data_IF_670460938166
#
_entry.id   IF_670460938166
#
_cell.length_a   1.000
_cell.length_b   1.000
_cell.length_c   1.000
_cell.angle_alpha   90.00
_cell.angle_beta   90.00
_cell.angle_gamma   90.00
#
_symmetry.space_group_name_H-M   'P 1'
#
loop_
_entity.id
_entity.type
_entity.pdbx_description
1 polymer ?
#
# COMPACT_ATOMS: atom_id res chain seq x y z
N UNK A 1 -5.13 49.40 -53.28
CA UNK A 1 -4.06 48.44 -53.57
C UNK A 1 -4.28 47.26 -52.75
N UNK A 2 -4.68 45.70 -53.65
CA UNK A 2 -4.97 44.77 -53.62
C UNK A 2 -3.57 44.01 -53.28
N UNK A 3 -2.91 43.77 -52.16
CA UNK A 3 -1.49 42.63 -51.76
C UNK A 3 -2.21 41.37 -52.44
N UNK A 4 -1.68 40.51 -53.55
CA UNK A 4 -1.96 39.58 -54.24
C UNK A 4 -1.20 38.11 -53.26
N UNK A 5 -1.82 37.79 -51.79
CA UNK A 5 -1.09 36.82 -50.97
C UNK A 5 -0.43 35.72 -52.03
N UNK A 6 0.71 35.67 -52.18
CA UNK A 6 0.86 34.88 -52.50
C UNK A 6 1.18 33.26 -51.82
N UNK A 7 0.09 32.10 -52.19
CA UNK A 7 -0.35 31.29 -51.30
C UNK A 7 0.72 30.15 -51.63
N UNK A 8 1.09 29.75 -51.19
CA UNK A 8 2.60 28.69 -50.76
C UNK A 8 2.32 27.38 -51.06
N UNK A 9 1.90 26.54 -52.03
CA UNK A 9 1.19 25.27 -52.01
C UNK A 9 1.66 23.89 -51.83
N UNK A 10 2.22 22.63 -51.10
CA UNK A 10 3.10 21.71 -51.64
C UNK A 10 2.78 21.29 -52.84
N UNK A 11 3.79 20.77 -53.40
CA UNK A 11 3.77 20.19 -54.54
C UNK A 11 2.63 18.38 -54.51
N UNK A 12 2.07 18.03 -55.41
CA UNK A 12 1.79 17.21 -55.26
C UNK A 12 3.01 15.90 -55.46
N UNK A 13 3.58 15.82 -55.71
CA UNK A 13 5.14 14.70 -55.83
C UNK A 13 5.66 14.69 -53.79
N UNK A 14 5.74 15.87 -53.28
CA UNK A 14 5.66 16.29 -52.09
C UNK A 14 4.90 15.44 -51.09
N UNK A 15 3.55 16.14 -51.46
CA UNK A 15 2.41 15.04 -50.63
C UNK A 15 2.35 13.77 -51.00
N UNK A 16 2.25 13.45 -51.91
CA UNK A 16 2.97 11.86 -52.45
C UNK A 16 3.74 11.04 -51.57
N UNK A 17 4.81 11.67 -51.43
CA UNK A 17 6.32 11.17 -50.69
C UNK A 17 5.70 11.05 -49.23
N UNK A 18 5.04 12.27 -48.67
CA UNK A 18 4.10 11.99 -47.55
C UNK A 18 3.40 11.21 -46.83
N UNK A 19 2.15 10.97 -48.07
CA UNK A 19 1.45 9.82 -47.64
C UNK A 19 1.71 8.53 -47.88
N UNK A 20 3.07 8.71 -48.61
CA UNK A 20 3.57 6.89 -48.84
C UNK A 20 3.93 6.90 -47.26
N UNK A 21 5.31 7.94 -46.45
CA UNK A 21 5.97 7.67 -45.82
C UNK A 21 4.57 7.24 -44.15
N UNK A 22 3.70 8.09 -44.18
CA UNK A 22 2.57 8.14 -43.40
C UNK A 22 2.08 6.28 -43.60
N UNK A 23 1.60 6.13 -44.24
CA UNK A 23 0.73 4.99 -44.63
C UNK A 23 1.95 3.38 -44.35
N UNK A 24 3.62 3.41 -44.41
CA UNK A 24 4.51 2.95 -44.27
C UNK A 24 4.78 2.88 -42.68
N UNK A 25 4.11 3.73 -42.06
CA UNK A 25 4.80 4.02 -40.68
C UNK A 25 3.20 3.07 -39.63
N UNK A 26 1.92 3.84 -40.89
CA UNK A 26 0.94 2.73 -40.36
C UNK A 26 0.97 1.32 -40.46
N UNK A 27 1.20 0.75 -41.75
CA UNK A 27 1.09 -0.96 -41.52
C UNK A 27 2.50 -1.31 -40.57
N UNK A 28 3.40 -0.66 -40.70
CA UNK A 28 4.47 -1.62 -39.70
C UNK A 28 3.81 -0.99 -38.41
N UNK A 29 3.67 -0.26 -37.83
CA UNK A 29 3.21 0.06 -36.49
C UNK A 29 1.89 -0.73 -36.32
N UNK A 30 1.20 -1.38 -37.20
CA UNK A 30 0.19 -2.06 -37.33
C UNK A 30 0.19 -3.74 -37.11
N UNK A 31 1.23 -3.68 -37.89
CA UNK A 31 2.00 -5.23 -38.05
C UNK A 31 2.80 -5.53 -36.15
N UNK A 32 3.51 -4.51 -35.97
CA UNK A 32 3.85 -4.84 -34.68
C UNK A 32 2.85 -4.97 -33.58
N UNK A 33 1.83 -4.31 -33.80
CA UNK A 33 1.06 -4.20 -32.83
C UNK A 33 0.08 -5.42 -32.77
N UNK A 34 -0.38 -6.09 -33.73
CA UNK A 34 -1.49 -7.42 -33.42
C UNK A 34 -0.12 -8.40 -33.61
N UNK A 35 1.17 -8.26 -34.09
CA UNK A 35 2.18 -8.97 -34.03
C UNK A 35 2.80 -9.73 -32.47
N UNK A 36 2.41 -8.26 -31.88
CA UNK A 36 2.96 -8.88 -30.62
C UNK A 36 1.79 -8.62 -29.55
N UNK A 37 0.31 -8.75 -29.72
CA UNK A 37 -0.50 -9.26 -29.32
C UNK A 37 -0.96 -9.97 -27.72
N UNK A 38 -0.52 -11.09 -28.00
CA UNK A 38 0.32 -11.96 -26.67
C UNK A 38 1.16 -11.08 -26.04
N UNK A 39 1.99 -10.54 -26.11
CA UNK A 39 3.51 -9.93 -25.28
C UNK A 39 2.18 -8.67 -24.45
N UNK A 40 1.90 -7.87 -25.34
CA UNK A 40 0.89 -6.88 -24.42
C UNK A 40 0.20 -7.03 -23.27
N UNK A 41 -0.64 -8.22 -23.35
CA UNK A 41 -1.65 -8.50 -22.79
C UNK A 41 -1.03 -9.94 -21.38
N UNK A 42 0.51 -10.18 -21.59
CA UNK A 42 1.17 -11.65 -20.70
C UNK A 42 0.91 -10.99 -19.20
N UNK A 43 0.90 -9.35 -19.05
CA UNK A 43 0.98 -9.04 -17.78
C UNK A 43 -0.27 -8.67 -17.19
N UNK A 44 -0.65 -8.99 -16.08
CA UNK A 44 -1.55 -8.58 -15.34
C UNK A 44 -1.62 -7.15 -15.11
N UNK A 45 -2.56 -6.85 -14.81
CA UNK A 45 -2.69 -5.34 -14.83
C UNK A 45 -1.80 -4.75 -13.35
N UNK A 46 -1.35 -3.71 -13.32
CA UNK A 46 -0.76 -3.12 -12.11
C UNK A 46 -1.73 -3.06 -11.20
N UNK A 47 -3.08 -3.25 -10.95
CA UNK A 47 -4.36 -3.01 -10.03
C UNK A 47 -4.19 -4.88 -9.77
N UNK A 48 -3.91 -6.05 -10.77
CA UNK A 48 -4.15 -7.55 -10.24
C UNK A 48 -2.87 -7.58 -9.38
N UNK A 49 -1.71 -6.78 -10.08
CA UNK A 49 0.05 -6.95 -9.04
C UNK A 49 -0.18 -6.24 -7.37
N UNK A 50 -1.09 -5.39 -7.41
CA UNK A 50 -1.42 -4.67 -6.45
C UNK A 50 -2.48 -5.73 -5.20
N UNK A 51 -3.39 -6.16 -6.11
CA UNK A 51 -4.55 -6.86 -5.10
C UNK A 51 -3.50 -8.64 -5.14
N UNK A 52 -2.60 -9.13 -5.70
CA UNK A 52 -1.81 -10.27 -4.86
C UNK A 52 -0.97 -10.32 -4.07
N UNK A 53 -1.53 -9.00 -3.57
CA UNK A 53 -0.42 -9.25 -1.63
C UNK A 53 -0.98 -10.18 -1.15
N UNK A 54 0.12 -11.18 -0.73
CA UNK A 54 -0.85 -12.78 -0.51
C UNK A 54 -2.04 -12.51 0.21
N UNK A 55 -3.13 -12.65 -0.30
CA UNK A 55 -3.69 -13.47 0.05
C UNK A 55 -3.85 -14.53 0.94
N UNK A 56 -3.51 -14.80 2.03
CA UNK A 56 -3.31 -16.12 3.23
C UNK A 56 -5.35 -16.32 3.26
N UNK A 57 -5.45 -17.09 2.22
CA UNK A 57 -6.97 -17.32 2.19
C UNK A 57 -6.88 -18.64 3.33
N UNK A 58 -6.39 -18.69 4.31
CA UNK A 58 -6.62 -19.18 5.96
C UNK A 58 -8.36 -20.14 5.47
N UNK A 59 -8.61 -20.92 6.08
CA UNK A 59 -10.18 -21.77 5.90
C UNK A 59 -11.23 -20.71 6.84
N UNK A 60 -11.96 -19.95 5.86
CA UNK A 60 -13.14 -19.06 6.30
C UNK A 60 -13.78 -19.06 8.08
N UNK A 61 -12.71 -18.08 9.02
CA UNK A 61 -12.68 -17.92 9.95
C UNK A 61 -14.25 -17.30 10.45
N UNK A 62 -14.90 -18.47 11.47
CA UNK A 62 -15.97 -17.98 11.84
C UNK A 62 -16.16 -16.56 12.33
N UNK A 63 -17.10 -15.91 11.73
CA UNK A 63 -16.89 -14.60 12.60
C UNK A 63 -17.28 -14.12 13.69
N UNK A 64 -17.43 -13.71 14.58
CA UNK A 64 -17.78 -13.91 16.03
C UNK A 64 -18.23 -12.55 16.45
N UNK A 65 -17.68 -11.55 15.47
CA UNK A 65 -18.80 -10.01 15.98
C UNK A 65 -18.47 -10.20 17.60
N UNK A 66 -17.85 -10.16 18.19
CA UNK A 66 -17.56 -10.22 19.82
C UNK A 66 -16.65 -8.68 19.92
N UNK A 67 -16.95 -8.14 21.13
CA UNK A 67 -15.91 -7.12 21.44
C UNK A 67 -15.46 -7.50 22.72
N UNK A 68 -13.77 -7.66 22.02
CA UNK A 68 -12.63 -7.53 23.23
C UNK A 68 -11.86 -6.54 23.50
N UNK A 69 -12.12 -6.20 25.05
CA UNK A 69 -11.34 -5.02 26.11
C UNK A 69 -10.22 -5.15 26.02
N UNK A 70 -8.69 -4.85 25.73
CA UNK A 70 -7.36 -5.01 26.47
C UNK A 70 -6.88 -3.78 26.85
N UNK A 71 -6.74 -4.07 28.29
CA UNK A 71 -5.93 -2.81 28.85
C UNK A 71 -4.35 -3.35 28.91
N UNK A 72 -3.53 -2.24 28.24
CA UNK A 72 -2.31 -2.49 28.47
C UNK A 72 -1.54 -0.93 28.81
N UNK A 73 -0.88 -1.16 29.73
CA UNK A 73 0.25 -0.46 30.37
C UNK A 73 1.59 0.02 30.02
N UNK A 74 2.32 1.21 29.42
CA UNK A 74 3.31 1.33 29.77
C UNK A 74 4.03 1.13 30.71
N UNK A 75 5.25 0.40 30.84
CA UNK A 75 5.87 0.01 32.02
C UNK A 75 7.45 -0.17 31.56
N UNK A 76 8.18 0.80 32.56
CA UNK A 76 9.71 0.87 32.20
C UNK A 76 10.84 0.52 32.98
N UNK A 77 12.34 -0.10 32.65
CA UNK A 77 13.21 -0.33 34.36
C UNK A 77 13.26 0.65 34.78
N UNK A 78 13.91 0.82 36.32
CA UNK A 78 14.33 1.76 36.72
C UNK A 78 15.06 2.94 36.22
N UNK A 79 16.03 2.23 34.99
CA UNK A 79 16.69 3.35 34.66
C UNK A 79 16.54 3.66 32.91
N UNK A 80 14.93 3.25 33.04
CA UNK A 80 14.48 4.19 32.17
C UNK A 80 14.19 3.75 30.02
N UNK A 81 15.24 2.93 29.76
CA UNK A 81 15.61 2.67 28.75
C UNK A 81 16.17 0.96 28.36
N UNK A 82 16.08 0.32 29.28
CA UNK A 82 16.86 -1.31 29.19
C UNK A 82 15.76 -2.01 28.80
N UNK A 83 14.51 -1.98 29.46
CA UNK A 83 13.30 -2.57 28.93
C UNK A 83 12.42 -1.95 29.04
N UNK A 84 11.35 -2.07 27.93
CA UNK A 84 9.99 -0.96 27.76
C UNK A 84 9.12 -2.51 27.01
N UNK A 85 8.07 -2.34 28.09
CA UNK A 85 7.00 -3.36 27.96
C UNK A 85 5.64 -2.50 28.15
N UNK A 86 4.50 -3.94 27.89
CA UNK A 86 3.58 -3.51 28.63
C UNK A 86 2.76 -5.02 29.58
N UNK A 87 2.79 -4.10 30.38
CA UNK A 87 1.78 -4.60 31.56
C UNK A 87 2.94 -4.93 32.88
N UNK A 88 3.66 -5.69 32.48
CA UNK A 88 5.21 -6.62 33.39
C UNK A 88 6.03 -5.95 32.45
N UNK A 89 7.30 -5.97 33.59
CA UNK A 89 8.92 -6.21 32.88
C UNK A 89 9.18 -7.39 32.39
N UNK A 90 10.49 -7.36 31.81
CA UNK A 90 10.84 -8.86 31.02
C UNK A 90 11.10 -9.70 32.51
N UNK A 91 10.40 -10.85 32.59
CA UNK A 91 10.53 -12.08 33.03
C UNK A 91 9.10 -12.60 34.45
N UNK A 92 8.23 -10.95 34.31
CA UNK A 92 7.61 -11.08 35.31
C UNK A 92 6.22 -11.39 34.41
N UNK A 93 5.13 -12.26 35.21
CA UNK A 93 3.27 -12.57 34.88
C UNK A 93 3.03 -11.58 34.39
N UNK A 94 2.52 -11.75 32.96
CA UNK A 94 1.77 -10.74 32.32
C UNK A 94 2.50 -9.64 31.20
N UNK A 95 3.70 -9.56 31.43
CA UNK A 95 4.51 -9.15 30.30
C UNK A 95 4.15 -9.37 29.27
N UNK A 96 4.00 -8.12 28.19
CA UNK A 96 3.67 -8.84 26.75
C UNK A 96 2.90 -9.33 26.18
N UNK A 97 1.52 -9.41 26.78
CA UNK A 97 0.20 -10.48 26.41
C UNK A 97 0.08 -10.72 25.35
N UNK A 98 0.16 -12.13 25.15
CA UNK A 98 -0.50 -12.32 23.35
C UNK A 98 -2.31 -12.06 23.48
N UNK A 99 -3.06 -11.86 22.51
CA UNK A 99 -4.25 -11.40 22.62
C UNK A 99 -4.62 -12.25 21.47
N UNK A 100 -5.32 -12.93 21.54
CA UNK A 100 -6.18 -13.89 20.58
C UNK A 100 -7.51 -13.33 20.14
N UNK A 101 -7.58 -13.40 18.92
CA UNK A 101 -9.21 -12.41 18.67
C UNK A 101 -9.52 -13.44 17.71
N UNK A 102 -10.49 -13.74 17.28
CA UNK A 102 -11.15 -14.09 15.97
C UNK A 102 -11.88 -12.91 14.96
N UNK A 103 -11.89 -13.43 13.36
CA UNK A 103 -12.13 -12.74 12.13
C UNK A 103 -13.19 -12.04 12.67
N UNK A 104 -13.56 -10.51 12.50
CA UNK A 104 -14.57 -9.93 12.76
C UNK A 104 -14.91 -9.49 13.95
N UNK A 105 -14.03 -9.79 14.83
CA UNK A 105 -14.31 -9.06 16.59
C UNK A 105 -13.52 -7.38 16.23
N UNK A 106 -13.89 -7.14 17.60
CA UNK A 106 -13.73 -5.81 17.81
C UNK A 106 -12.56 -5.36 18.87
N UNK A 107 -11.52 -5.05 18.27
CA UNK A 107 -10.49 -5.23 19.66
C UNK A 107 -10.66 -4.00 20.28
N UNK A 108 -10.55 -3.50 21.46
CA UNK A 108 -10.64 -1.64 21.80
C UNK A 108 -9.55 -1.98 22.87
N UNK A 109 -8.40 -1.68 22.30
CA UNK A 109 -6.95 -1.14 23.10
C UNK A 109 -7.00 -0.05 24.13
N UNK A 110 -7.29 -0.33 24.94
CA UNK A 110 -7.17 0.84 26.53
C UNK A 110 -5.80 1.19 27.02
N UNK A 111 -4.87 2.42 25.86
CA UNK A 111 -3.27 2.35 26.27
C UNK A 111 -3.16 3.55 27.09
N UNK A 112 -2.75 2.94 28.48
CA UNK A 112 -1.98 3.86 29.34
C UNK A 112 -0.61 4.03 29.79
N UNK A 113 -0.46 5.47 29.30
CA UNK A 113 1.52 5.46 29.97
C UNK A 113 1.11 5.97 31.48
N UNK A 114 1.94 5.17 32.23
CA UNK A 114 1.83 4.98 33.71
C UNK A 114 3.54 6.17 34.40
N UNK A 115 4.58 5.98 33.63
CA UNK A 115 5.51 6.24 33.72
C UNK A 115 5.94 7.70 33.52
N UNK A 116 5.14 8.27 32.74
CA UNK A 116 5.10 9.51 31.69
C UNK A 116 5.82 10.08 30.97
N UNK A 117 7.08 8.82 30.16
CA UNK A 117 7.34 8.92 29.63
C UNK A 117 6.94 9.21 27.76
N UNK A 118 7.81 9.70 26.68
CA UNK A 118 7.02 9.63 25.22
C UNK A 118 6.70 8.15 24.37
N UNK A 119 5.67 7.79 24.86
CA UNK A 119 5.18 6.40 24.94
C UNK A 119 4.33 6.37 23.68
N UNK A 120 4.11 5.65 22.51
CA UNK A 120 3.00 5.78 21.60
C UNK A 120 3.02 3.91 20.80
N UNK A 121 1.45 3.88 21.13
CA UNK A 121 1.02 2.36 20.23
C UNK A 121 1.11 2.70 18.94
N UNK A 122 0.70 1.27 18.91
CA UNK A 122 0.26 1.00 17.23
C UNK A 122 0.03 -0.38 16.85
N UNK A 123 -0.78 -0.89 15.95
CA UNK A 123 -0.90 -1.96 15.56
C UNK A 123 -0.24 -2.18 13.87
N UNK A 124 0.51 -3.16 13.99
CA UNK A 124 1.06 -3.78 12.53
C UNK A 124 1.28 -5.43 12.07
N UNK A 125 1.61 -5.50 11.02
CA UNK A 125 1.19 -6.46 10.92
C UNK A 125 2.59 -7.18 10.31
N UNK A 126 3.73 -6.59 10.73
CA UNK A 126 5.38 -7.22 11.16
C UNK A 126 5.21 -7.58 12.59
N UNK A 127 6.19 -8.49 12.61
CA UNK A 127 6.46 -8.78 14.19
C UNK A 127 6.98 -7.73 14.88
N UNK A 128 7.68 -6.65 14.72
CA UNK A 128 8.12 -5.76 15.52
C UNK A 128 8.60 -4.36 14.39
N UNK A 129 8.11 -3.40 15.37
CA UNK A 129 9.01 -2.00 15.01
C UNK A 129 8.27 -0.87 14.61
N UNK A 130 8.66 0.51 13.93
CA UNK A 130 7.43 1.67 14.17
C UNK A 130 7.06 2.16 13.11
N UNK A 131 7.59 1.32 12.06
CA UNK A 131 6.51 1.63 10.56
C UNK A 131 5.56 0.54 10.21
N UNK A 132 4.78 0.54 9.39
CA UNK A 132 3.74 -0.52 8.40
C UNK A 132 2.29 -0.28 10.10
N UNK A 133 2.25 0.69 10.76
CA UNK A 133 1.09 0.83 11.67
C UNK A 133 -0.38 1.01 10.56
N UNK A 134 -1.15 -0.19 11.49
CA UNK A 134 -2.35 -0.13 10.66
C UNK A 134 -3.32 1.48 11.05
N UNK A 135 -3.84 2.12 9.96
CA UNK A 135 -4.25 3.64 10.05
C UNK A 135 -5.41 3.44 11.06
N UNK A 136 -5.42 4.14 11.66
CA UNK A 136 -6.56 4.26 13.16
C UNK A 136 -6.67 3.75 13.98
N UNK A 137 -5.41 2.58 14.38
CA UNK A 137 -4.79 2.16 15.88
C UNK A 137 -3.63 3.27 16.63
N UNK A 138 -3.02 4.14 16.09
CA UNK A 138 -2.70 4.88 17.05
C UNK A 138 -2.74 5.84 17.95
N UNK A 139 -2.50 5.42 18.99
CA UNK A 139 -2.27 6.32 20.08
C UNK A 139 -1.09 7.03 20.45
N UNK A 140 -1.18 8.17 20.97
CA UNK A 140 -0.15 9.38 20.88
C UNK A 140 1.18 9.42 19.98
N UNK A 141 1.03 8.77 18.77
CA UNK A 141 1.72 8.96 17.86
C UNK A 141 2.12 10.24 17.28
N UNK A 142 3.50 10.52 16.89
CA UNK A 142 3.73 11.95 16.44
C UNK A 142 2.96 11.98 14.64
N UNK A 143 2.48 12.49 14.08
CA UNK A 143 1.96 13.00 12.86
C UNK A 143 2.91 13.15 11.89
#
# INVERSE_FOLDING_TARGET
MSETETVYRTTPARTGKMMAIMLGICIVGGAIFFGMWDYWISAPPPVAASMSGAADHGAPAVATGQTITVDLNFVQSEDGFSDLAFNALTGEPGHNPTINAAVGDKIIFNVKNQDGGFHAFGVTADEEGFAGIIPGSEVASAA
#
